data_IF_531215383643
#
_entry.id   IF_531215383643
#
_cell.length_a   1.000
_cell.length_b   1.000
_cell.length_c   1.000
_cell.angle_alpha   90.00
_cell.angle_beta   90.00
_cell.angle_gamma   90.00
#
_symmetry.space_group_name_H-M   'P 1'
#
loop_
_entity.id
_entity.type
_entity.pdbx_description
1 polymer ?
#
# COMPACT_ATOMS: atom_id res chain seq x y z
N UNK A 1 -7.52 -11.47 24.56
CA UNK A 1 -7.82 -11.23 22.98
C UNK A 1 -7.52 -12.88 22.75
N UNK A 2 -8.86 -12.90 21.91
CA UNK A 2 -8.77 -14.58 20.93
C UNK A 2 -7.20 -14.53 19.58
N UNK A 3 -6.54 -16.23 20.28
CA UNK A 3 -4.88 -16.38 19.02
C UNK A 3 -5.24 -16.11 17.58
N UNK A 4 -6.41 -15.71 16.99
CA UNK A 4 -6.92 -15.68 16.00
C UNK A 4 -6.03 -14.43 15.24
N UNK A 5 -5.56 -13.31 16.35
CA UNK A 5 -4.73 -11.96 16.04
C UNK A 5 -3.71 -12.27 15.69
N UNK A 6 -2.50 -13.35 15.91
CA UNK A 6 -1.16 -13.18 15.71
C UNK A 6 -0.88 -13.59 13.87
N UNK A 7 -2.14 -14.71 13.89
CA UNK A 7 -1.47 -14.60 11.83
C UNK A 7 -2.14 -14.10 11.21
N UNK A 8 -3.17 -12.41 11.38
CA UNK A 8 -3.50 -11.58 10.91
C UNK A 8 -2.89 -10.64 10.93
N UNK A 9 -2.36 -9.94 11.86
CA UNK A 9 -1.33 -9.13 12.20
C UNK A 9 0.05 -9.27 11.42
N UNK A 10 0.35 -10.38 11.08
CA UNK A 10 1.64 -11.36 10.68
C UNK A 10 1.44 -11.11 8.47
N UNK A 11 -0.11 -11.52 8.36
CA UNK A 11 -0.37 -10.85 7.25
C UNK A 11 -1.00 -9.88 6.74
N UNK A 12 -1.24 -9.18 7.70
CA UNK A 12 -1.54 -7.24 7.44
C UNK A 12 0.11 -6.62 7.41
N UNK A 13 1.36 -7.03 8.20
CA UNK A 13 2.25 -6.87 8.15
C UNK A 13 3.06 -7.02 7.16
N UNK A 14 2.89 -8.33 6.03
CA UNK A 14 3.30 -8.89 5.12
C UNK A 14 2.67 -8.03 3.58
N UNK A 15 1.33 -8.05 3.62
CA UNK A 15 0.76 -7.30 2.55
C UNK A 15 1.15 -5.60 2.84
N UNK A 16 2.01 -4.49 3.79
CA UNK A 16 1.97 -3.35 3.80
C UNK A 16 3.75 -3.36 3.53
N UNK A 17 4.26 -4.42 3.25
CA UNK A 17 5.90 -4.61 2.96
C UNK A 17 5.45 -4.68 1.61
N UNK A 18 4.48 -5.41 1.42
CA UNK A 18 4.44 -5.92 -0.05
C UNK A 18 3.78 -4.45 -1.06
N UNK A 19 3.11 -3.77 -0.73
CA UNK A 19 2.46 -2.45 -1.17
C UNK A 19 3.55 -1.43 -0.93
N UNK A 20 4.16 -1.61 -0.10
CA UNK A 20 5.48 -0.23 0.01
C UNK A 20 6.34 -0.80 -1.41
N UNK A 21 6.93 -2.18 -1.40
CA UNK A 21 7.67 -2.15 -2.49
C UNK A 21 6.93 -1.97 -3.62
N UNK A 22 5.56 -2.10 -4.10
CA UNK A 22 4.49 -1.50 -5.46
C UNK A 22 5.26 0.03 -5.32
N UNK A 23 5.38 0.12 -4.21
CA UNK A 23 4.97 2.22 -4.50
C UNK A 23 6.57 2.74 -4.43
N UNK A 24 7.22 1.99 -4.31
CA UNK A 24 9.24 2.37 -4.37
C UNK A 24 8.84 2.14 -5.86
N UNK A 25 8.84 1.11 -6.20
CA UNK A 25 8.91 0.94 -8.10
C UNK A 25 8.11 1.28 -8.59
N UNK A 26 6.89 1.83 -8.76
CA UNK A 26 5.86 2.88 -9.49
C UNK A 26 7.03 4.13 -9.35
N UNK A 27 7.20 4.70 -7.94
CA UNK A 27 7.97 6.25 -7.87
C UNK A 27 9.14 5.68 -9.15
N UNK A 28 9.90 4.90 -8.66
CA UNK A 28 11.17 4.75 -9.36
C UNK A 28 10.81 4.73 -11.13
N UNK A 29 9.86 4.23 -11.26
CA UNK A 29 9.68 3.94 -13.00
C UNK A 29 8.71 5.12 -13.38
N UNK A 30 8.68 6.38 -12.51
CA UNK A 30 7.46 6.97 -12.93
C UNK A 30 6.07 6.75 -12.99
N UNK A 31 5.77 5.40 -12.67
CA UNK A 31 4.40 4.60 -12.82
C UNK A 31 3.10 5.34 -11.95
N UNK A 32 2.02 5.18 -12.72
CA UNK A 32 1.05 5.53 -11.55
C UNK A 32 -0.11 4.36 -10.94
N UNK A 33 -0.20 4.40 -10.01
CA UNK A 33 -1.19 3.35 -9.37
C UNK A 33 -2.26 3.35 -9.21
N UNK A 34 -3.59 2.74 -9.34
CA UNK A 34 -4.84 3.29 -9.22
C UNK A 34 -4.84 3.39 -7.51
N UNK A 35 -5.73 4.20 -7.40
CA UNK A 35 -5.87 4.80 -6.20
C UNK A 35 -7.28 4.63 -5.70
N UNK A 36 -8.39 4.56 -5.30
CA UNK A 36 -9.69 4.43 -5.17
C UNK A 36 -10.16 5.65 -3.66
N UNK A 37 -10.09 7.20 -4.46
CA UNK A 37 -11.03 8.37 -3.91
C UNK A 37 -12.19 8.65 -4.16
N UNK A 38 -12.69 8.80 -3.20
CA UNK A 38 -14.39 9.75 -3.40
C UNK A 38 -14.90 9.06 -5.00
N UNK A 39 -14.69 7.57 -4.44
CA UNK A 39 -16.21 6.60 -5.44
C UNK A 39 -15.47 6.50 -6.72
N UNK A 40 -14.21 7.30 -6.91
CA UNK A 40 -13.36 7.12 -8.47
C UNK A 40 -12.23 6.42 -8.63
N UNK A 41 -11.84 5.97 -9.46
CA UNK A 41 -10.34 5.17 -9.53
C UNK A 41 -9.37 6.45 -9.83
N UNK A 42 -8.64 7.40 -9.25
CA UNK A 42 -7.64 8.04 -9.26
C UNK A 42 -6.00 7.35 -9.75
N UNK A 43 -5.37 7.83 -10.84
CA UNK A 43 -4.02 7.48 -11.06
C UNK A 43 -2.98 8.09 -10.38
N UNK A 44 -2.54 8.01 -9.19
CA UNK A 44 -1.33 8.97 -8.74
C UNK A 44 -0.24 7.97 -8.70
N UNK A 45 1.16 9.05 -9.03
CA UNK A 45 2.51 8.23 -8.63
C UNK A 45 2.39 8.58 -7.01
N UNK A 46 2.68 7.70 -5.79
CA UNK A 46 2.87 7.40 -4.60
C UNK A 46 3.42 8.23 -3.98
N UNK A 47 2.98 9.32 -3.78
CA UNK A 47 3.53 10.71 -2.79
C UNK A 47 4.42 10.35 -1.79
N UNK A 48 5.69 10.87 -1.33
CA UNK A 48 5.94 10.41 -0.25
C UNK A 48 5.41 11.37 0.69
N UNK A 49 4.72 10.54 1.89
CA UNK A 49 3.95 11.06 2.92
C UNK A 49 5.22 11.50 3.86
N UNK A 50 5.44 12.97 3.72
CA UNK A 50 6.49 13.97 4.43
C UNK A 50 5.86 14.27 5.15
N UNK A 51 5.30 13.49 6.49
CA UNK A 51 5.25 13.90 7.90
C UNK A 51 5.75 13.17 8.76
#
# INVERSE_FOLDING_TARGET
MKKHNKYAIIGLKALQRAAEKVAENARKNKHKIPVWRNDRIEYEIPGITTE
#
